data_IF_672571895846
#
_entry.id   IF_672571895846
#
_cell.length_a   1.000
_cell.length_b   1.000
_cell.length_c   1.000
_cell.angle_alpha   90.00
_cell.angle_beta   90.00
_cell.angle_gamma   90.00
#
_symmetry.space_group_name_H-M   'P 1'
#
loop_
_entity.id
_entity.type
_entity.pdbx_description
1 polymer ?
#
# COMPACT_ATOMS: atom_id res chain seq x y z
N UNK A 1 -16.77 0.90 -6.85
CA UNK A 1 -15.91 0.80 -6.04
C UNK A 1 -16.05 1.39 -4.85
N UNK A 2 -15.45 1.39 -3.17
CA UNK A 2 -15.28 2.52 -2.07
C UNK A 2 -13.93 3.34 -3.08
N UNK A 3 -13.95 4.44 -2.62
CA UNK A 3 -13.01 5.65 -2.54
C UNK A 3 -12.64 6.16 -1.83
N UNK A 4 -11.09 5.72 -1.47
CA UNK A 4 -10.36 6.75 -0.41
C UNK A 4 -10.25 8.39 -0.95
N UNK A 5 -9.76 9.39 -0.13
CA UNK A 5 -9.34 10.54 -0.43
C UNK A 5 -7.55 10.30 0.01
N UNK A 6 -6.97 10.59 -1.39
CA UNK A 6 -5.66 10.52 -1.01
C UNK A 6 -5.26 11.90 -0.81
N UNK A 7 -4.28 11.66 0.56
CA UNK A 7 -3.93 13.20 1.40
C UNK A 7 -4.81 13.85 1.74
N UNK A 8 -4.45 15.61 1.39
CA UNK A 8 -5.35 16.54 1.97
C UNK A 8 -5.82 16.55 0.74
N UNK A 9 -7.03 16.09 0.26
CA UNK A 9 -8.17 16.16 -0.70
C UNK A 9 -7.70 16.04 -1.89
N UNK A 10 -6.33 15.52 -2.66
CA UNK A 10 -5.62 15.77 -3.51
C UNK A 10 -6.82 15.41 -4.87
N UNK A 11 -6.91 13.64 -4.45
CA UNK A 11 -7.55 12.94 -5.81
C UNK A 11 -8.44 11.78 -5.02
N UNK A 12 -9.88 11.61 -4.97
CA UNK A 12 -9.86 9.63 -4.68
C UNK A 12 -9.61 8.77 -5.58
N UNK A 13 -9.79 7.93 -5.26
CA UNK A 13 -8.64 6.80 -5.71
C UNK A 13 -9.23 5.89 -4.97
N UNK A 14 -9.14 4.69 -6.00
CA UNK A 14 -10.27 3.43 -5.37
C UNK A 14 -9.14 2.80 -4.10
N UNK A 15 -10.56 2.76 -3.11
CA UNK A 15 -9.31 1.92 -1.80
C UNK A 15 -8.81 0.54 -1.51
N UNK A 16 -8.99 -0.52 -2.49
CA UNK A 16 -8.20 -1.08 -3.26
C UNK A 16 -7.48 -0.56 -4.70
N UNK A 17 -6.11 -0.86 -4.24
CA UNK A 17 -5.09 -0.63 -5.24
C UNK A 17 -4.41 -2.18 -5.70
N UNK A 18 -4.02 -2.04 -6.88
CA UNK A 18 -3.03 -3.42 -6.95
C UNK A 18 -2.11 -3.15 -7.13
N UNK A 19 -1.16 -4.14 -6.31
CA UNK A 19 0.18 -4.36 -6.31
C UNK A 19 0.90 -5.31 -6.91
N UNK A 20 1.71 -4.81 -7.69
CA UNK A 20 2.85 -5.35 -8.51
C UNK A 20 3.66 -5.74 -8.58
N UNK A 21 3.83 -6.44 -7.18
CA UNK A 21 5.00 -7.06 -6.83
C UNK A 21 5.60 -8.77 -7.22
N UNK A 22 4.18 -9.10 -7.22
CA UNK A 22 4.27 -10.94 -7.81
C UNK A 22 4.08 -11.03 -9.52
N UNK A 23 3.55 -9.92 -9.88
CA UNK A 23 3.52 -9.73 -11.47
C UNK A 23 4.45 -10.20 -12.77
N UNK A 24 5.74 -10.25 -11.94
CA UNK A 24 6.91 -10.05 -13.00
C UNK A 24 7.15 -11.57 -12.99
N UNK A 25 6.29 -12.59 -13.36
CA UNK A 25 6.27 -14.17 -13.00
C UNK A 25 4.99 -14.19 -14.60
N UNK A 26 4.25 -13.22 -15.14
CA UNK A 26 3.44 -13.23 -15.99
C UNK A 26 3.96 -13.07 -17.43
N UNK A 27 3.28 -13.63 -18.69
CA UNK A 27 3.97 -13.95 -19.60
C UNK A 27 3.01 -12.25 -20.12
N UNK A 28 3.50 -11.38 -21.41
CA UNK A 28 2.68 -9.83 -21.38
C UNK A 28 1.25 -10.02 -21.46
N UNK A 29 0.15 -11.07 -22.19
CA UNK A 29 -0.84 -11.71 -22.69
C UNK A 29 -1.21 -11.19 -21.17
N UNK A 30 -0.84 -12.75 -20.28
CA UNK A 30 -1.33 -12.59 -19.05
C UNK A 30 -1.65 -10.97 -18.23
N UNK A 31 -0.78 -10.37 -18.23
CA UNK A 31 -0.18 -8.83 -17.78
C UNK A 31 -1.52 -7.95 -18.50
N UNK A 32 -1.76 -7.85 -19.75
CA UNK A 32 -2.59 -7.53 -20.38
C UNK A 32 -3.64 -7.35 -20.17
N UNK A 33 -4.12 -8.88 -19.98
CA UNK A 33 -5.68 -9.56 -19.55
C UNK A 33 -5.79 -8.68 -17.94
N UNK A 34 -5.32 -9.56 -17.03
CA UNK A 34 -4.56 -8.92 -15.67
C UNK A 34 -5.47 -7.10 -15.79
N UNK A 35 -4.79 -6.54 -16.33
CA UNK A 35 -4.51 -4.94 -16.38
C UNK A 35 -6.43 -4.36 -17.04
N UNK A 36 -6.76 -5.60 -17.75
CA UNK A 36 -8.03 -5.06 -18.24
C UNK A 36 -9.46 -5.57 -17.55
N UNK A 37 -8.93 -7.07 -16.25
CA UNK A 37 -10.06 -7.26 -15.54
C UNK A 37 -10.18 -6.96 -14.43
N UNK A 38 -8.54 -5.79 -13.92
CA UNK A 38 -8.98 -4.80 -12.88
C UNK A 38 -9.24 -3.06 -13.08
N UNK A 39 -9.07 -2.80 -14.38
CA UNK A 39 -9.99 -1.42 -14.81
C UNK A 39 -11.20 -1.92 -15.00
N UNK A 40 -11.85 -2.92 -15.06
CA UNK A 40 -13.26 -3.14 -15.63
C UNK A 40 -13.74 -3.36 -13.77
N UNK A 41 -13.03 -4.02 -13.08
CA UNK A 41 -13.72 -3.70 -11.40
C UNK A 41 -13.46 -2.41 -10.74
N UNK A 42 -12.58 -1.49 -11.94
CA UNK A 42 -12.62 0.11 -10.94
C UNK A 42 -11.32 -0.19 -10.02
N UNK A 43 -10.26 -0.99 -9.85
CA UNK A 43 -9.25 -1.01 -9.58
C UNK A 43 -8.38 -0.37 -10.31
N UNK A 44 -7.98 0.79 -10.53
CA UNK A 44 -7.14 1.70 -11.72
C UNK A 44 -5.85 2.62 -11.10
N UNK A 45 -5.39 1.88 -9.50
CA UNK A 45 -4.82 2.15 -9.05
C UNK A 45 -3.40 1.22 -8.68
N UNK A 46 -2.37 1.38 -9.65
CA UNK A 46 -1.39 0.12 -9.58
C UNK A 46 -0.36 0.86 -9.14
N UNK A 47 0.53 -0.19 -7.92
CA UNK A 47 1.41 -0.12 -7.01
C UNK A 47 2.55 -0.85 -7.50
N UNK A 48 3.72 -0.53 -8.30
CA UNK A 48 4.48 -0.79 -8.40
C UNK A 48 6.21 -0.20 -7.73
N UNK A 49 7.07 -0.56 -7.94
CA UNK A 49 8.55 -0.10 -7.19
C UNK A 49 9.64 -0.89 -8.09
N UNK A 50 10.90 0.30 -8.29
CA UNK A 50 11.94 -0.15 -9.21
C UNK A 50 12.80 -1.68 -8.84
N UNK A 51 12.25 -2.28 -7.56
CA UNK A 51 13.09 -3.73 -7.14
C UNK A 51 12.17 -4.65 -7.45
N UNK A 52 11.11 -4.55 -8.04
CA UNK A 52 10.03 -5.83 -8.26
C UNK A 52 10.32 -6.34 -8.99
N UNK A 53 10.74 -8.02 -9.05
CA UNK A 53 11.44 -8.42 -9.69
C UNK A 53 12.37 -7.82 -10.74
N UNK A 54 13.23 -7.33 -9.79
CA UNK A 54 14.53 -6.60 -10.64
C UNK A 54 13.93 -5.39 -11.65
N UNK A 55 13.07 -4.96 -11.59
CA UNK A 55 12.23 -3.78 -12.52
C UNK A 55 11.96 -4.63 -13.74
N UNK A 56 11.50 -6.50 -13.55
CA UNK A 56 10.72 -6.91 -14.41
C UNK A 56 9.32 -7.15 -14.42
N UNK A 57 8.71 -6.87 -13.10
CA UNK A 57 7.29 -6.22 -12.70
C UNK A 57 6.88 -4.92 -13.79
N UNK A 58 7.81 -4.11 -13.65
CA UNK A 58 7.65 -2.69 -14.29
C UNK A 58 7.12 -2.59 -15.96
N UNK A 59 8.63 -4.01 -16.22
CA UNK A 59 8.78 -4.23 -17.96
C UNK A 59 7.66 -5.12 -18.34
N UNK A 60 7.37 -6.23 -17.92
CA UNK A 60 5.87 -6.51 -18.22
C UNK A 60 4.73 -5.83 -18.53
N UNK A 61 4.62 -4.86 -17.39
CA UNK A 61 3.65 -3.72 -17.08
C UNK A 61 3.43 -3.39 -18.29
N UNK A 62 4.58 -2.31 -18.81
CA UNK A 62 4.50 -1.41 -19.75
C UNK A 62 4.81 -1.90 -20.77
N UNK A 63 5.54 -3.17 -21.44
CA UNK A 63 4.85 -3.88 -22.40
C UNK A 63 3.63 -3.78 -22.86
N UNK A 64 3.07 -4.48 -21.91
CA UNK A 64 1.47 -4.78 -21.81
C UNK A 64 0.41 -3.78 -22.16
N UNK A 65 0.87 -2.48 -21.62
CA UNK A 65 0.16 -1.17 -22.12
C UNK A 65 0.75 -1.03 -23.52
N UNK A 66 1.55 -0.80 -23.25
CA UNK A 66 2.26 0.03 -24.94
C UNK A 66 1.70 -0.96 -26.71
N UNK A 67 1.28 -2.08 -25.86
CA UNK A 67 0.97 -2.60 -27.09
C UNK A 67 -0.28 -2.83 -27.63
N UNK A 68 -0.87 -2.49 -26.31
CA UNK A 68 -2.65 -2.02 -26.55
C UNK A 68 -3.28 -0.86 -26.53
N UNK A 69 -3.72 -0.15 -27.76
CA UNK A 69 -4.24 0.96 -27.75
C UNK A 69 -5.39 1.52 -27.22
N UNK A 70 -6.13 0.34 -26.50
CA UNK A 70 -7.31 0.45 -26.18
C UNK A 70 -7.16 0.76 -24.21
N UNK A 71 -6.05 0.99 -24.15
CA UNK A 71 -5.49 1.33 -22.46
C UNK A 71 -4.84 2.58 -22.87
N UNK A 72 -5.45 3.43 -21.90
CA UNK A 72 -4.92 4.77 -21.86
C UNK A 72 -4.44 4.52 -20.89
N UNK A 73 -3.12 5.88 -20.59
CA UNK A 73 -2.35 6.63 -19.59
C UNK A 73 -3.35 7.05 -18.66
N UNK A 74 -4.19 7.69 -18.91
CA UNK A 74 -5.03 8.53 -18.24
C UNK A 74 -6.11 8.09 -17.28
N UNK A 75 -6.52 6.79 -17.74
CA UNK A 75 -7.87 6.05 -17.25
C UNK A 75 -6.71 5.34 -15.89
N UNK A 76 -5.28 5.23 -15.95
CA UNK A 76 -4.39 4.44 -14.85
C UNK A 76 -3.95 5.75 -13.63
N UNK A 77 -3.50 5.50 -12.61
CA UNK A 77 -2.66 5.81 -11.43
C UNK A 77 -1.87 4.78 -11.07
N UNK A 78 -0.34 5.73 -11.58
CA UNK A 78 0.52 4.85 -11.85
C UNK A 78 1.28 5.76 -10.08
N UNK A 79 1.42 4.23 -9.56
CA UNK A 79 2.33 4.49 -8.18
C UNK A 79 3.61 3.58 -8.56
N UNK A 80 4.48 4.05 -7.71
CA UNK A 80 5.99 3.17 -7.61
C UNK A 80 6.84 3.72 -7.01
N UNK A 81 8.22 3.41 -6.45
CA UNK A 81 8.97 3.50 -5.54
C UNK A 81 10.23 3.55 -5.67
N UNK A 82 11.22 3.86 -5.39
CA UNK A 82 12.67 4.06 -5.59
C UNK A 82 13.46 4.15 -3.89
N UNK A 83 14.95 3.58 -4.11
CA UNK A 83 15.75 3.98 -2.81
C UNK A 83 16.21 2.72 -2.02
N UNK A 84 16.08 1.32 -2.74
CA UNK A 84 16.10 0.05 -1.93
C UNK A 84 17.45 -0.12 -2.93
N UNK A 85 18.64 -0.39 -1.96
CA UNK A 85 20.17 -1.30 -3.20
C UNK A 85 19.68 -2.67 -2.24
N UNK A 86 20.72 -3.11 -3.15
CA UNK A 86 21.53 -4.26 -2.62
C UNK A 86 22.25 -4.29 -1.68
N UNK A 87 21.98 -4.59 -0.13
CA UNK A 87 22.35 -4.20 1.35
C UNK A 87 22.38 -3.06 1.71
N UNK A 88 22.24 -2.03 1.08
CA UNK A 88 21.71 -0.69 1.36
C UNK A 88 20.54 0.29 1.06
N UNK A 89 20.42 1.20 1.59
CA UNK A 89 19.54 2.59 1.16
C UNK A 89 19.88 3.46 0.44
N UNK A 90 19.54 4.17 -0.71
CA UNK A 90 19.78 5.13 -1.40
C UNK A 90 19.28 6.18 -1.77
N UNK A 91 18.80 7.25 -0.96
CA UNK A 91 17.85 8.35 -1.19
C UNK A 91 18.45 9.74 -1.52
N UNK A 92 19.54 9.55 -2.16
CA UNK A 92 20.66 10.75 -2.91
C UNK A 92 19.72 11.13 -3.85
N UNK A 93 20.09 12.59 -4.42
CA UNK A 93 19.08 13.23 -5.25
C UNK A 93 19.75 12.34 -6.44
N UNK A 94 20.75 11.81 -6.99
CA UNK A 94 21.07 11.05 -8.45
C UNK A 94 20.63 10.23 -8.35
N UNK A 95 20.01 9.38 -7.36
CA UNK A 95 19.38 7.93 -7.49
C UNK A 95 18.50 7.65 -7.74
N UNK A 96 17.69 8.77 -7.49
CA UNK A 96 15.82 8.97 -7.41
C UNK A 96 15.88 9.31 -8.27
N UNK A 97 16.69 10.57 -8.98
CA UNK A 97 16.49 11.18 -10.39
C UNK A 97 16.48 9.93 -11.74
N UNK A 98 17.51 8.90 -11.16
CA UNK A 98 17.87 7.71 -12.08
C UNK A 98 17.35 6.63 -11.88
N UNK A 99 16.62 6.65 -10.61
CA UNK A 99 15.56 5.63 -10.77
C UNK A 99 14.14 6.03 -11.02
N UNK A 100 13.84 7.25 -11.54
CA UNK A 100 12.35 7.79 -11.60
C UNK A 100 12.82 7.65 -13.36
N UNK A 101 13.94 7.93 -14.27
CA UNK A 101 14.00 7.72 -14.77
C UNK A 101 13.91 6.22 -15.82
N UNK A 102 14.57 5.28 -15.10
CA UNK A 102 14.45 3.33 -15.03
C UNK A 102 12.70 3.48 -15.12
N UNK A 103 12.38 3.88 -13.72
CA UNK A 103 10.88 3.30 -13.97
C UNK A 103 9.84 4.04 -14.80
N UNK A 104 9.98 4.83 -15.04
CA UNK A 104 9.30 5.48 -16.53
C UNK A 104 9.48 4.57 -17.70
N UNK A 105 11.16 4.73 -18.16
CA UNK A 105 11.17 3.71 -19.14
C UNK A 105 10.64 2.37 -19.08
N UNK A 106 10.62 1.93 -17.68
CA UNK A 106 10.11 0.44 -18.47
C UNK A 106 8.64 0.30 -17.79
N UNK A 107 7.89 1.43 -17.39
CA UNK A 107 6.53 1.26 -17.36
C UNK A 107 5.66 2.03 -18.94
N UNK A 108 6.69 2.80 -19.82
CA UNK A 108 6.41 3.09 -21.11
C UNK A 108 5.57 4.15 -21.08
N UNK A 109 6.21 5.17 -19.77
CA UNK A 109 5.33 6.14 -19.50
C UNK A 109 5.93 7.60 -19.29
N UNK A 110 5.38 8.93 -19.59
CA UNK A 110 6.29 9.83 -19.00
C UNK A 110 6.13 10.36 -18.07
N UNK A 111 5.11 10.02 -17.10
CA UNK A 111 4.91 10.57 -15.90
C UNK A 111 4.41 9.50 -14.86
N UNK A 112 4.72 9.81 -13.85
CA UNK A 112 4.01 8.68 -12.04
C UNK A 112 3.33 9.61 -11.78
N UNK A 113 1.75 9.02 -11.02
CA UNK A 113 1.39 10.13 -10.36
C UNK A 113 1.52 10.25 -9.20
N UNK A 114 2.57 8.91 -8.34
CA UNK A 114 2.88 9.26 -6.88
C UNK A 114 4.36 8.29 -7.08
N UNK A 115 5.12 8.98 -6.41
CA UNK A 115 6.30 8.63 -6.04
C UNK A 115 6.90 8.33 -4.48
N UNK A 116 7.14 6.81 -4.14
CA UNK A 116 7.04 6.91 -2.43
C UNK A 116 8.37 6.26 -2.60
N UNK A 117 9.71 7.04 -1.07
CA UNK A 117 10.63 6.93 -1.08
C UNK A 117 10.43 5.54 -0.35
N UNK A 118 10.91 4.23 -0.92
CA UNK A 118 10.43 2.67 -0.33
C UNK A 118 10.68 2.42 1.13
N UNK A 119 11.79 2.97 1.72
CA UNK A 119 12.61 2.62 2.81
C UNK A 119 13.06 4.24 3.42
N UNK A 120 12.90 4.27 4.62
CA UNK A 120 13.99 5.58 4.94
C UNK A 120 15.65 4.65 5.23
N UNK A 121 16.46 5.91 5.09
CA UNK A 121 17.58 5.95 4.83
C UNK A 121 18.33 6.22 6.23
N UNK A 122 19.01 5.59 6.37
CA UNK A 122 20.06 6.30 7.66
C UNK A 122 21.16 7.42 7.33
N UNK A 123 21.26 7.34 6.42
CA UNK A 123 22.15 8.18 5.80
C UNK A 123 21.67 9.04 4.63
N UNK A 124 20.50 9.77 4.80
CA UNK A 124 19.64 11.13 4.24
C UNK A 124 19.83 12.26 4.42
N UNK A 125 20.24 12.63 3.28
CA UNK A 125 20.39 14.29 3.23
C UNK A 125 18.80 14.74 2.75
N UNK A 126 17.93 15.13 3.69
CA UNK A 126 16.70 15.77 3.25
C UNK A 126 16.63 16.97 2.35
N UNK A 127 17.71 17.59 2.17
CA UNK A 127 18.28 18.59 1.14
C UNK A 127 18.41 17.93 -0.35
N UNK A 128 18.86 16.99 -0.65
CA UNK A 128 19.09 16.41 -1.59
C UNK A 128 17.94 15.53 -2.24
N UNK A 129 16.96 14.88 -1.11
CA UNK A 129 15.57 14.56 -1.63
C UNK A 129 14.42 15.69 -2.12
N UNK A 130 14.65 16.68 -1.19
CA UNK A 130 13.97 18.01 -2.04
C UNK A 130 14.30 18.83 -3.13
N UNK A 131 15.79 18.66 -3.28
CA UNK A 131 16.38 19.04 -4.74
C UNK A 131 16.07 18.06 -5.80
N UNK A 132 15.86 16.35 -5.45
CA UNK A 132 15.15 15.83 -6.52
C UNK A 132 13.71 15.77 -6.74
N UNK A 133 12.81 16.16 -5.69
CA UNK A 133 11.49 15.94 -5.80
C UNK A 133 11.31 17.71 -6.48
N UNK A 134 11.79 18.76 -6.30
CA UNK A 134 11.66 19.80 -7.13
C UNK A 134 11.90 19.43 -9.07
N UNK A 135 12.70 18.80 -8.83
CA UNK A 135 13.59 18.65 -10.63
C UNK A 135 12.18 17.93 -11.09
N UNK A 136 11.93 16.64 -10.11
CA UNK A 136 10.83 15.89 -10.51
C UNK A 136 9.38 16.28 -10.73
N UNK A 137 8.83 17.64 -9.93
CA UNK A 137 7.58 18.03 -10.19
C UNK A 137 7.86 19.05 -11.21
N UNK A 138 8.79 19.95 -11.25
CA UNK A 138 9.26 20.83 -12.05
C UNK A 138 8.93 20.21 -13.74
N UNK A 139 9.61 19.18 -13.58
CA UNK A 139 9.81 17.93 -15.67
C UNK A 139 8.48 17.76 -15.73
N UNK A 140 7.53 17.70 -14.43
CA UNK A 140 6.08 16.89 -14.52
C UNK A 140 6.19 15.17 -14.69
N UNK A 141 7.35 14.82 -14.42
CA UNK A 141 7.77 13.42 -14.16
C UNK A 141 7.23 12.99 -12.88
N UNK A 142 6.69 13.48 -12.49
CA UNK A 142 6.06 13.21 -10.90
C UNK A 142 5.16 13.66 -10.30
N UNK A 143 4.01 13.79 -9.96
CA UNK A 143 2.66 14.38 -9.95
C UNK A 143 2.68 14.46 -8.29
N UNK A 144 3.08 13.48 -7.64
CA UNK A 144 2.10 13.51 -6.29
C UNK A 144 4.04 12.67 -5.94
N UNK A 145 4.47 13.10 -4.18
CA UNK A 145 5.54 12.33 -3.60
C UNK A 145 4.78 11.47 -1.52
N UNK A 146 5.38 10.80 -1.63
CA UNK A 146 5.27 10.04 -0.36
C UNK A 146 6.34 8.99 0.34
N UNK A 147 5.46 8.40 1.04
CA UNK A 147 6.45 7.30 1.96
C UNK A 147 5.96 6.10 1.77
N UNK A 148 7.43 5.41 2.49
CA UNK A 148 6.70 3.97 2.68
C UNK A 148 7.39 3.63 4.18
N UNK A 149 6.82 2.91 5.22
CA UNK A 149 7.63 2.47 6.22
C UNK A 149 8.40 3.65 6.98
N UNK A 150 8.33 4.78 7.07
CA UNK A 150 8.85 6.42 7.73
C UNK A 150 8.10 6.26 9.01
N UNK A 151 9.06 6.64 10.26
CA UNK A 151 7.94 7.20 11.28
C UNK A 151 7.35 9.00 11.08
N UNK A 152 6.64 9.37 12.16
CA UNK A 152 6.44 10.48 12.22
C UNK A 152 7.49 11.56 12.05
N UNK A 153 8.43 11.56 12.94
CA UNK A 153 9.84 12.10 13.25
C UNK A 153 10.73 12.60 11.86
N UNK A 154 10.44 11.58 10.96
CA UNK A 154 11.04 11.15 9.70
C UNK A 154 10.23 12.01 8.33
N UNK A 155 8.64 11.65 8.27
CA UNK A 155 8.31 12.53 7.73
C UNK A 155 8.07 14.19 8.28
N UNK A 156 8.43 14.15 9.22
CA UNK A 156 8.39 16.01 9.62
C UNK A 156 9.84 16.11 9.05
N UNK A 157 11.03 15.73 9.47
CA UNK A 157 12.12 15.76 9.12
C UNK A 157 12.56 16.13 7.77
N UNK A 158 11.49 15.29 6.47
CA UNK A 158 11.52 15.02 5.33
C UNK A 158 11.13 16.39 4.87
N UNK A 159 9.50 16.62 5.25
CA UNK A 159 8.79 17.70 5.07
C UNK A 159 9.23 18.87 5.61
N UNK A 160 10.27 18.96 6.32
CA UNK A 160 10.85 20.54 6.83
C UNK A 160 11.72 21.02 5.55
N UNK A 161 12.08 20.25 4.48
CA UNK A 161 12.80 21.20 3.51
C UNK A 161 12.01 20.58 2.24
N UNK A 162 11.55 19.74 1.89
CA UNK A 162 10.40 19.34 0.67
C UNK A 162 9.12 20.24 0.73
N UNK A 163 8.65 20.96 -0.34
CA UNK A 163 7.65 21.80 -0.60
C UNK A 163 6.96 20.83 -0.63
N UNK A 164 6.95 19.83 -1.70
CA UNK A 164 5.73 18.87 -1.99
C UNK A 164 5.06 18.25 -1.02
N UNK A 165 3.88 17.54 -0.60
CA UNK A 165 3.39 17.53 0.79
C UNK A 165 3.67 16.29 0.50
N UNK A 166 3.93 15.30 1.48
CA UNK A 166 4.11 13.57 1.55
C UNK A 166 2.70 13.39 1.70
N UNK A 167 1.95 12.49 1.13
CA UNK A 167 0.72 12.24 0.54
C UNK A 167 0.09 10.84 1.47
N UNK A 168 1.31 10.49 1.38
CA UNK A 168 1.05 8.85 1.32
C UNK A 168 2.20 8.11 2.54
N UNK A 169 1.76 7.50 3.51
CA UNK A 169 3.21 6.95 3.84
C UNK A 169 2.10 4.94 3.62
N UNK A 170 2.87 4.47 2.87
CA UNK A 170 2.50 2.39 2.94
C UNK A 170 3.52 2.19 4.13
N UNK A 171 2.44 1.13 4.55
CA UNK A 171 2.96 0.59 6.06
C UNK A 171 2.53 -1.00 5.56
N UNK A 172 3.26 -2.16 6.49
CA UNK A 172 2.36 -3.04 6.58
C UNK A 172 1.24 -2.82 7.86
N UNK A 173 0.16 -3.14 7.47
CA UNK A 173 -1.13 -3.84 7.87
C UNK A 173 -2.26 -4.87 7.60
N UNK A 174 -2.30 -5.60 8.76
CA UNK A 174 -3.48 -7.07 8.72
C UNK A 174 -4.03 -7.46 10.12
N UNK A 175 -4.67 -7.99 10.14
CA UNK A 175 -5.85 -8.49 11.26
C UNK A 175 -4.44 -8.49 12.22
N UNK A 176 -3.69 -9.99 11.87
CA UNK A 176 -2.33 -10.27 12.87
C UNK A 176 -1.25 -9.37 13.03
N UNK A 177 -0.89 -8.01 11.94
CA UNK A 177 -0.03 -7.54 12.12
C UNK A 177 -0.73 -6.01 12.27
N UNK A 178 -1.08 -5.26 13.35
CA UNK A 178 -2.16 -4.80 13.36
C UNK A 178 -1.35 -3.81 14.72
N UNK A 179 -0.27 -3.33 15.05
CA UNK A 179 0.59 -2.81 16.41
C UNK A 179 0.32 -0.99 16.24
N UNK A 180 0.05 -0.98 14.84
CA UNK A 180 -0.36 0.78 14.54
C UNK A 180 -1.90 0.98 15.54
N UNK A 181 -2.37 -0.14 15.78
CA UNK A 181 -3.80 -0.01 16.28
C UNK A 181 -3.62 -0.27 17.98
N UNK A 182 -3.12 -1.35 18.12
CA UNK A 182 -2.80 -1.91 19.23
C UNK A 182 -1.86 -0.93 20.64
N UNK A 183 -1.02 -0.12 20.20
CA UNK A 183 -0.74 0.39 20.96
C UNK A 183 -1.23 1.81 21.11
N UNK A 184 -2.12 2.19 20.89
CA UNK A 184 -3.16 3.10 20.77
C UNK A 184 -4.52 2.81 22.10
N UNK A 185 -4.45 1.14 21.65
CA UNK A 185 -5.46 0.16 22.49
C UNK A 185 -4.75 0.38 23.85
N UNK A 186 -3.70 -0.30 24.41
CA UNK A 186 -2.96 -0.68 25.60
C UNK A 186 -2.28 0.57 25.85
N UNK A 187 -2.74 1.99 25.92
CA UNK A 187 -1.64 2.43 26.57
C UNK A 187 -1.94 2.73 28.24
N UNK A 188 -0.57 2.95 28.71
CA UNK A 188 -0.44 2.73 30.28
C UNK A 188 -0.56 1.51 30.63
N UNK A 189 -0.24 -0.21 29.92
CA UNK A 189 -0.19 -1.36 29.89
C UNK A 189 1.06 -1.74 30.34
N UNK A 190 1.18 -2.56 30.95
CA UNK A 190 2.73 -3.33 30.93
C UNK A 190 2.54 -4.77 29.97
N UNK A 191 2.00 -4.25 28.92
CA UNK A 191 1.82 -5.98 27.52
C UNK A 191 2.91 -5.14 26.42
N UNK A 192 2.84 -6.38 25.59
CA UNK A 192 3.90 -6.39 24.52
C UNK A 192 2.97 -4.95 23.33
N UNK A 193 1.95 -5.25 22.90
CA UNK A 193 0.99 -4.05 22.95
C UNK A 193 1.56 -2.60 22.90
N UNK A 194 1.56 -2.11 24.08
CA UNK A 194 1.83 -1.25 24.55
C UNK A 194 2.98 -0.54 24.40
N UNK A 195 4.07 -1.28 23.62
CA UNK A 195 4.90 -0.29 23.42
C UNK A 195 4.88 0.62 22.07
N UNK A 196 5.16 1.35 21.74
CA UNK A 196 5.20 2.24 20.87
C UNK A 196 6.51 1.79 19.99
N UNK A 197 6.37 1.01 18.87
CA UNK A 197 7.50 0.74 17.57
C UNK A 197 7.30 1.67 16.67
N UNK A 198 6.38 2.63 16.49
CA UNK A 198 6.00 3.47 15.35
C UNK A 198 6.26 5.27 15.32
N UNK A 199 6.27 5.16 16.74
CA UNK A 199 5.52 7.15 17.22
C UNK A 199 3.85 7.43 16.83
N UNK A 200 3.23 6.57 17.29
CA UNK A 200 2.63 7.08 17.29
C UNK A 200 1.34 7.31 15.70
N UNK A 201 2.13 6.74 14.39
CA UNK A 201 2.06 6.46 12.93
C UNK A 201 0.33 6.68 12.39
N UNK A 202 -0.48 6.02 13.10
CA UNK A 202 -1.32 5.94 12.59
C UNK A 202 -2.51 7.52 13.19
N UNK A 203 -2.36 7.80 14.32
CA UNK A 203 -2.70 9.23 15.04
C UNK A 203 -2.12 10.10 14.07
N UNK A 204 -0.80 10.11 13.76
CA UNK A 204 0.03 11.07 13.14
C UNK A 204 -0.69 11.80 11.83
N UNK A 205 -0.43 10.08 11.00
CA UNK A 205 -1.10 10.19 9.37
C UNK A 205 -2.50 10.67 9.60
N UNK A 206 -3.39 10.32 10.45
CA UNK A 206 -4.75 11.36 10.53
C UNK A 206 -4.77 12.35 10.46
N UNK A 207 -3.88 12.86 11.60
CA UNK A 207 -3.98 14.65 11.60
C UNK A 207 -3.18 15.27 10.75
N UNK A 208 -2.22 14.31 9.88
CA UNK A 208 -1.74 15.44 8.91
C UNK A 208 -2.03 15.03 7.53
N UNK A 209 -3.72 14.52 7.72
CA UNK A 209 -4.34 13.91 6.65
C UNK A 209 -3.28 13.65 5.57
N UNK A 210 -1.99 12.52 5.98
CA UNK A 210 -1.43 11.15 4.84
C UNK A 210 -2.46 10.25 5.04
N UNK A 211 -2.21 9.62 3.75
CA UNK A 211 -2.98 8.31 3.33
C UNK A 211 -2.12 7.43 3.84
N UNK A 212 -2.93 6.53 4.57
CA UNK A 212 -2.24 5.07 5.03
C UNK A 212 -2.61 4.50 3.97
N UNK A 213 -1.42 3.24 3.45
CA UNK A 213 -1.87 2.47 2.18
C UNK A 213 -1.26 0.79 2.89
N UNK A 214 -1.89 -0.22 3.62
CA UNK A 214 -1.93 -1.32 3.78
C UNK A 214 -1.19 -2.26 3.05
N UNK A 215 -0.05 -2.41 2.96
CA UNK A 215 0.98 -3.49 2.27
C UNK A 215 1.09 -4.74 3.00
N UNK A 216 0.96 -6.20 2.43
CA UNK A 216 0.29 -7.20 2.82
C UNK A 216 -0.06 -7.89 3.74
N UNK A 217 -1.82 -7.07 2.90
CA UNK A 217 -2.73 -7.15 4.15
C UNK A 217 -3.47 -8.28 4.36
N UNK A 218 -2.99 -9.42 4.18
CA UNK A 218 -3.31 -11.10 4.51
C UNK A 218 -1.94 -11.52 4.85
N UNK A 219 -1.12 -10.90 5.36
CA UNK A 219 -0.03 -12.08 6.10
C UNK A 219 0.49 -11.55 7.55
N UNK A 220 1.22 -12.75 7.84
CA UNK A 220 1.24 -13.04 9.15
C UNK A 220 2.55 -11.98 9.66
N UNK A 221 3.12 -11.83 10.66
CA UNK A 221 4.14 -11.30 11.23
C UNK A 221 5.70 -11.93 10.45
N UNK A 222 6.85 -11.07 10.14
CA UNK A 222 7.68 -12.03 10.16
C UNK A 222 8.17 -12.58 8.80
N UNK A 223 7.10 -12.33 7.96
CA UNK A 223 6.78 -12.92 6.40
C UNK A 223 6.74 -14.20 6.73
N UNK A 224 6.13 -14.52 7.40
CA UNK A 224 5.84 -16.23 7.71
C UNK A 224 4.30 -16.45 6.63
N UNK A 225 4.13 -16.27 5.74
CA UNK A 225 3.03 -16.49 4.83
C UNK A 225 1.54 -15.67 5.42
N UNK A 226 0.24 -16.04 4.54
CA UNK A 226 -0.95 -15.86 4.38
C UNK A 226 -1.37 -16.43 5.88
N UNK A 227 -1.98 -15.46 6.60
CA UNK A 227 -3.28 -16.02 7.87
C UNK A 227 -4.21 -16.43 7.46
N UNK A 228 -4.79 -16.35 5.92
CA UNK A 228 -6.33 -17.15 5.45
C UNK A 228 -6.01 -18.38 5.54
N UNK A 229 -6.69 -19.48 5.99
CA UNK A 229 -6.61 -20.81 6.09
C UNK A 229 -5.13 -21.20 7.05
N UNK A 230 -4.18 -20.28 7.54
CA UNK A 230 -3.16 -20.81 8.17
C UNK A 230 -3.78 -21.48 9.47
N UNK A 231 -2.72 -22.83 10.44
CA UNK A 231 -3.06 -22.98 11.24
C UNK A 231 -2.42 -22.45 12.14
N UNK A 232 -1.46 -21.47 12.26
CA UNK A 232 -1.12 -20.44 13.45
C UNK A 232 -2.46 -19.66 13.43
N UNK A 233 -3.41 -19.33 12.82
CA UNK A 233 -4.45 -18.47 13.36
C UNK A 233 -5.89 -19.26 13.31
N UNK A 234 -6.14 -20.59 13.72
CA UNK A 234 -7.26 -21.34 14.02
C UNK A 234 -8.67 -20.27 14.26
N UNK A 235 -8.38 -19.66 15.46
CA UNK A 235 -9.40 -19.11 16.13
C UNK A 235 -9.72 -17.62 15.35
N UNK A 236 -8.78 -17.04 14.50
CA UNK A 236 -9.42 -16.01 13.81
C UNK A 236 -9.73 -16.60 12.63
N UNK A 237 -9.42 -17.57 11.70
CA UNK A 237 -9.65 -18.24 10.47
C UNK A 237 -11.22 -18.87 10.71
N UNK A 238 -11.34 -19.23 11.83
CA UNK A 238 -12.88 -19.77 12.17
C UNK A 238 -13.75 -18.86 12.49
N UNK A 239 -13.14 -17.30 13.01
CA UNK A 239 -13.96 -16.32 12.88
C UNK A 239 -14.65 -15.66 11.72
N UNK A 240 -13.20 -15.19 10.97
CA UNK A 240 -13.79 -14.92 9.54
C UNK A 240 -14.65 -15.75 8.46
N UNK A 241 -14.53 -17.25 8.83
CA UNK A 241 -15.89 -17.79 8.27
C UNK A 241 -17.22 -17.63 8.37
N UNK A 242 -17.55 -17.41 9.96
CA UNK A 242 -19.19 -17.31 10.54
C UNK A 242 -19.16 -15.85 10.23
N UNK A 243 -18.47 -14.71 9.96
CA UNK A 243 -18.80 -13.34 9.47
C UNK A 243 -18.97 -13.49 7.92
N UNK A 244 -18.15 -14.32 7.38
CA UNK A 244 -18.23 -14.17 5.67
C UNK A 244 -19.48 -15.10 5.15
N UNK A 245 -20.17 -15.92 5.89
CA UNK A 245 -21.59 -16.79 6.14
C UNK A 245 -22.35 -15.56 6.24
N UNK A 246 -22.24 -15.09 7.19
CA UNK A 246 -23.61 -14.20 7.45
C UNK A 246 -23.50 -13.06 6.55
N UNK A 247 -22.79 -12.65 5.91
CA UNK A 247 -22.31 -11.64 4.33
C UNK A 247 -22.86 -12.54 3.47
N UNK A 248 -22.48 -13.90 3.52
CA UNK A 248 -22.55 -14.25 1.90
C UNK A 248 -21.46 -13.97 1.02
N UNK A 249 -20.31 -13.86 1.48
CA UNK A 249 -19.11 -13.50 1.32
C UNK A 249 -17.61 -14.46 1.23
N UNK A 250 -16.52 -14.03 0.70
CA UNK A 250 -15.37 -15.02 1.04
C UNK A 250 -14.82 -14.45 2.63
N UNK A 251 -13.68 -15.53 3.53
CA UNK A 251 -13.24 -14.67 4.26
C UNK A 251 -11.65 -13.91 4.14
N UNK A 252 -11.60 -14.06 2.57
CA UNK A 252 -10.86 -12.74 2.02
C UNK A 252 -11.56 -11.44 2.24
N UNK A 253 -12.63 -11.06 1.79
CA UNK A 253 -13.34 -10.58 1.83
C UNK A 253 -13.82 -9.57 3.30
N UNK A 254 -14.00 -11.01 4.37
CA UNK A 254 -14.45 -10.16 5.13
C UNK A 254 -12.72 -9.92 5.90
N UNK A 255 -11.36 -10.05 5.53
CA UNK A 255 -10.47 -9.54 5.98
C UNK A 255 -9.77 -7.97 5.77
N UNK A 256 -10.35 -7.97 4.07
CA UNK A 256 -10.08 -6.76 3.45
C UNK A 256 -10.73 -5.44 4.04
N UNK A 257 -12.61 -6.09 4.24
CA UNK A 257 -13.52 -4.81 5.07
C UNK A 257 -12.97 -4.87 6.03
N UNK A 258 -12.16 -5.28 7.34
CA UNK A 258 -11.30 -5.10 8.53
C UNK A 258 -10.79 -3.61 8.38
N UNK A 259 -9.63 -3.79 7.60
CA UNK A 259 -8.99 -2.81 7.31
C UNK A 259 -9.51 -1.50 6.89
N UNK A 260 -10.20 -1.82 6.14
CA UNK A 260 -11.40 -0.81 5.18
C UNK A 260 -12.54 0.19 5.99
N UNK A 261 -12.80 -0.92 7.40
CA UNK A 261 -13.63 -0.60 8.62
C UNK A 261 -12.81 0.24 9.02
N UNK A 262 -11.26 0.71 8.99
CA UNK A 262 -11.07 1.73 10.61
C UNK A 262 -10.95 3.14 10.00
N UNK A 263 -11.68 3.86 10.73
CA UNK A 263 -12.07 5.59 10.57
C UNK A 263 -10.60 6.38 9.96
N UNK A 264 -9.29 5.62 9.81
CA UNK A 264 -8.46 6.44 9.24
C UNK A 264 -8.03 6.20 7.37
N UNK A 265 -9.56 5.26 6.96
CA UNK A 265 -9.81 5.56 5.82
C UNK A 265 -8.51 5.05 4.44
N UNK A 266 -7.98 3.95 5.40
CA UNK A 266 -6.74 3.05 4.68
C UNK A 266 -7.06 2.98 3.16
N UNK A 267 -6.06 2.77 2.21
CA UNK A 267 -5.90 2.24 1.02
C UNK A 267 -5.14 1.01 1.08
N UNK A 268 -6.06 -0.19 0.71
CA UNK A 268 -5.32 -1.51 0.44
C UNK A 268 -4.29 -1.63 -0.98
N UNK A 269 -3.46 -2.19 -0.86
CA UNK A 269 -2.13 -2.67 -1.19
C UNK A 269 -2.41 -4.31 -1.64
N UNK A 270 -2.80 -4.60 -2.63
CA UNK A 270 -3.09 -6.17 -2.96
C UNK A 270 -1.80 -6.47 -3.41
N UNK A 271 -1.61 -7.77 -3.09
CA UNK A 271 -0.56 -8.86 -3.63
C UNK A 271 -1.37 -9.81 -3.93
N UNK A 272 -2.19 -9.84 -5.22
CA UNK A 272 -2.43 -11.27 -5.92
C UNK A 272 -2.40 -10.96 -7.23
N UNK A 273 -2.03 -11.58 -7.88
CA UNK A 273 -2.16 -12.18 -9.44
C UNK A 273 -3.54 -12.59 -10.19
N UNK A 274 -4.19 -13.25 -9.37
CA UNK A 274 -5.87 -13.74 -9.46
C UNK A 274 -6.58 -12.70 -9.74
N UNK A 275 -6.94 -12.77 -10.53
CA UNK A 275 -8.62 -11.86 -11.26
C UNK A 275 -9.89 -12.03 -10.00
N UNK A 276 -9.50 -13.36 -9.52
CA UNK A 276 -11.43 -14.08 -8.45
C UNK A 276 -10.67 -13.45 -7.35
N UNK A 277 -9.58 -13.75 -6.98
CA UNK A 277 -9.08 -13.01 -5.68
C UNK A 277 -9.33 -11.57 -5.33
N UNK A 278 -8.72 -10.77 -6.85
CA UNK A 278 -8.84 -9.21 -6.89
C UNK A 278 -10.22 -8.69 -6.57
N UNK A 279 -10.98 -9.50 -7.37
CA UNK A 279 -12.76 -9.54 -7.38
C UNK A 279 -13.03 -9.41 -5.88
N UNK A 280 -12.87 -10.61 -4.90
CA UNK A 280 -13.31 -10.82 -3.22
C UNK A 280 -12.69 -9.89 -2.81
N UNK A 281 -11.75 -9.58 -2.66
CA UNK A 281 -10.85 -8.00 -2.15
C UNK A 281 -11.89 -6.98 -2.51
N UNK A 282 -12.01 -6.83 -3.84
CA UNK A 282 -13.20 -5.36 -4.41
C UNK A 282 -14.08 -5.51 -3.48
N UNK A 283 -14.82 -6.61 -3.53
CA UNK A 283 -16.16 -6.94 -2.99
C UNK A 283 -15.97 -6.66 -1.10
N UNK A 284 -15.11 -6.36 -0.55
CA UNK A 284 -14.81 -5.77 0.59
C UNK A 284 -15.30 -4.02 0.90
N UNK A 285 -15.25 -3.76 -0.18
CA UNK A 285 -15.80 -1.88 -0.64
C UNK A 285 -16.96 -2.01 0.01
N UNK A 286 -17.64 -3.18 -0.26
CA UNK A 286 -19.35 -3.09 0.00
C UNK A 286 -20.10 -3.85 1.17
N UNK A 287 -18.69 -3.91 2.34
CA UNK A 287 -19.08 -4.52 3.31
C UNK A 287 -18.75 -3.80 4.11
N UNK A 288 -19.62 -3.42 5.41
CA UNK A 288 -19.14 -2.37 6.72
C UNK A 288 -20.05 -3.13 7.93
N UNK A 289 -18.22 -4.06 8.33
CA UNK A 289 -18.26 -4.32 9.85
C UNK A 289 -18.64 -4.01 10.65
N UNK A 290 -19.60 -4.31 12.07
CA UNK A 290 -20.26 -3.85 12.99
C UNK A 290 -18.45 -3.60 13.82
N UNK A 291 -18.92 -3.05 15.08
CA UNK A 291 -18.09 -2.60 15.82
C UNK A 291 -17.43 -3.57 16.47
N UNK A 292 -18.23 -4.62 17.04
CA UNK A 292 -18.20 -6.07 17.68
C UNK A 292 -17.72 -7.21 16.73
N UNK A 293 -17.93 -7.02 15.29
CA UNK A 293 -17.40 -7.91 14.31
C UNK A 293 -15.91 -6.97 14.13
N UNK A 294 -16.01 -6.08 14.17
CA UNK A 294 -14.01 -6.16 13.92
C UNK A 294 -13.60 -6.27 15.32
N UNK A 295 -13.45 -5.87 16.51
CA UNK A 295 -13.04 -6.49 17.44
C UNK A 295 -13.28 -8.02 18.11
N UNK A 296 -13.77 -8.44 17.44
CA UNK A 296 -13.97 -10.25 17.71
C UNK A 296 -13.01 -10.80 16.85
N UNK A 297 -12.94 -10.12 15.47
CA UNK A 297 -11.34 -10.71 14.92
C UNK A 297 -9.86 -10.26 14.63
N UNK A 298 -10.09 -8.52 15.80
CA UNK A 298 -8.96 -8.22 16.28
C UNK A 298 -8.42 -9.74 17.33
N UNK A 299 -9.24 -9.75 18.29
CA UNK A 299 -9.01 -10.76 19.51
C UNK A 299 -8.83 -11.78 18.60
N UNK A 300 -9.42 -12.68 18.08
CA UNK A 300 -9.15 -13.68 17.48
C UNK A 300 -8.01 -13.70 17.16
N UNK A 301 -7.46 -13.11 16.49
CA UNK A 301 -6.08 -13.17 16.02
C UNK A 301 -4.63 -13.00 17.36
N UNK A 302 -5.69 -12.41 18.46
CA UNK A 302 -4.38 -13.09 19.91
C UNK A 302 -4.22 -11.76 20.26
N UNK A 303 -4.86 -10.34 20.11
CA UNK A 303 -4.37 -8.97 20.21
C UNK A 303 -5.27 -9.05 22.01
N UNK A 304 -4.82 -8.00 22.53
CA UNK A 304 -5.46 -7.53 23.96
C UNK A 304 -6.90 -6.73 23.53
N UNK A 305 -7.69 -6.45 24.76
CA UNK A 305 -8.36 -5.76 24.82
C UNK A 305 -8.63 -5.55 26.09
N UNK A 306 -8.25 -4.62 26.57
CA UNK A 306 -7.82 -4.52 28.78
C UNK A 306 -9.59 -4.21 29.15
#
# INVERSE_FOLDING_TARGET
MRETILGNHIRKVPSVAVGCMRLSEKSKDEMNHFIHAALEQGAYFFDHADIYGSGMSESIFGEAFADDPSLKREDMYLQSKCGIRQGFYDLSKEHILKSVDGILQRLHTDYLDLLLLHRPDALVEPEEVAAAFDVLFESGKVRHFGVSNHKPMQIELLQKYVRQPLVVNQVQFSIPVSNLVANGMEVNMETPGSIDHDGSLLDYCRLHNITLQAWSPFQMPAWKGCFLGSGEYPKLNQKLQVIAEKYNVSDTTIAAAWILRHPANMQIITGTASESRLKEIIAACDITLTREEWYELYLAAGHLLP
#
